data_IF_598457905484
#
_entry.id   IF_598457905484
#
_cell.length_a   1.000
_cell.length_b   1.000
_cell.length_c   1.000
_cell.angle_alpha   90.00
_cell.angle_beta   90.00
_cell.angle_gamma   90.00
#
_symmetry.space_group_name_H-M   'P 1'
#
loop_
_entity.id
_entity.type
_entity.pdbx_description
1 polymer ?
#
# COMPACT_ATOMS: atom_id res chain seq x y z
N UNK A 1 -14.18 10.03 -6.02
CA UNK A 1 -13.69 9.04 -4.83
C UNK A 1 -12.58 8.05 -5.48
N UNK A 2 -11.66 7.94 -4.72
CA UNK A 2 -10.26 6.89 -5.05
C UNK A 2 -10.11 6.35 -4.36
N UNK A 3 -9.84 5.07 -4.73
CA UNK A 3 -9.80 3.91 -4.31
C UNK A 3 -8.02 4.22 -3.64
N UNK A 4 -7.92 3.88 -2.14
CA UNK A 4 -6.35 3.87 -2.29
C UNK A 4 -5.98 2.48 -1.40
N UNK A 5 -4.82 1.88 -1.86
CA UNK A 5 -4.26 0.61 -1.38
C UNK A 5 -3.38 0.66 -0.64
N UNK A 6 -3.31 1.03 0.86
CA UNK A 6 -2.15 0.99 1.41
C UNK A 6 -1.73 -0.58 1.89
N UNK A 7 0.08 -0.32 1.89
CA UNK A 7 0.85 -1.49 1.74
C UNK A 7 1.29 -1.62 3.01
N UNK A 8 0.97 -1.91 4.31
CA UNK A 8 1.33 -1.69 5.30
C UNK A 8 0.79 -0.94 6.39
N UNK A 9 -0.12 -1.40 7.50
CA UNK A 9 -1.04 -1.14 7.75
C UNK A 9 -0.76 -0.74 9.56
N UNK A 10 0.35 -0.21 10.01
CA UNK A 10 0.87 0.38 11.33
C UNK A 10 -0.03 1.71 12.03
N UNK A 11 0.52 1.98 12.90
CA UNK A 11 -0.04 3.00 13.08
C UNK A 11 -0.06 4.13 12.47
N UNK A 12 0.76 4.81 11.75
CA UNK A 12 1.51 5.95 10.80
C UNK A 12 -0.09 5.31 9.49
N UNK A 13 -0.32 4.52 9.49
CA UNK A 13 -1.05 4.04 8.39
C UNK A 13 -2.36 4.18 8.87
N UNK A 14 -2.79 4.02 10.35
CA UNK A 14 -4.26 4.26 10.59
C UNK A 14 -4.01 5.78 10.72
N UNK A 15 -3.33 6.52 10.69
CA UNK A 15 -3.62 8.22 10.78
C UNK A 15 -3.87 8.26 9.42
N UNK A 16 -3.02 7.97 8.24
CA UNK A 16 -3.02 8.28 6.55
C UNK A 16 -4.58 7.46 6.52
N UNK A 17 -5.40 6.17 6.99
CA UNK A 17 -6.39 5.77 6.46
C UNK A 17 -7.38 6.90 7.11
N UNK A 18 -7.59 7.20 8.35
CA UNK A 18 -8.10 8.26 9.03
C UNK A 18 -8.61 9.60 7.60
N UNK A 19 -7.43 10.08 7.60
CA UNK A 19 -7.08 11.43 6.79
C UNK A 19 -7.93 11.13 5.76
N UNK A 20 -7.71 10.20 4.72
CA UNK A 20 -7.96 10.17 3.26
C UNK A 20 -9.57 9.62 3.76
N UNK A 21 -10.43 8.88 4.82
CA UNK A 21 -11.47 8.90 4.93
C UNK A 21 -12.22 10.25 4.97
N UNK A 22 -11.82 10.97 6.14
CA UNK A 22 -11.96 12.40 6.02
C UNK A 22 -12.44 12.94 4.47
N UNK A 23 -11.76 13.04 4.11
CA UNK A 23 -11.25 13.54 2.68
C UNK A 23 -12.58 12.88 1.18
N UNK A 24 -13.07 12.02 1.76
CA UNK A 24 -14.24 11.18 0.86
C UNK A 24 -13.13 9.74 0.65
N UNK A 25 -12.19 9.14 0.75
CA UNK A 25 -11.56 8.85 -0.26
C UNK A 25 -11.70 7.21 -0.30
N UNK A 26 -11.93 6.00 -0.58
CA UNK A 26 -12.15 4.52 -0.10
C UNK A 26 -10.55 4.02 0.23
N UNK A 27 -10.74 3.23 1.25
CA UNK A 27 -9.08 2.80 2.16
C UNK A 27 -9.26 1.30 1.80
N UNK A 28 -8.10 0.58 1.27
CA UNK A 28 -8.41 -0.54 1.25
C UNK A 28 -6.59 -0.58 2.16
N UNK A 29 -6.75 -1.47 3.42
CA UNK A 29 -5.65 -1.74 4.37
C UNK A 29 -4.86 -3.21 4.25
N UNK A 30 -4.15 -3.04 4.08
CA UNK A 30 -3.06 -4.18 3.69
C UNK A 30 -1.72 -4.61 4.46
N UNK A 31 -2.04 -6.00 4.95
CA UNK A 31 -0.67 -6.14 5.80
C UNK A 31 -0.42 -8.22 6.04
N UNK A 32 0.98 -7.85 6.62
CA UNK A 32 0.52 -9.60 6.60
C UNK A 32 -0.26 -10.02 7.99
N UNK A 33 -0.64 -9.42 8.99
CA UNK A 33 -1.82 -10.14 9.69
C UNK A 33 -2.88 -9.30 10.27
N UNK A 34 -3.67 -9.88 11.03
CA UNK A 34 -4.56 -9.35 10.94
C UNK A 34 -4.89 -8.38 12.14
N UNK A 35 -6.13 -7.44 11.95
CA UNK A 35 -6.27 -6.56 12.63
C UNK A 35 -5.46 -5.36 12.85
N UNK A 36 -4.21 -4.84 11.99
CA UNK A 36 -3.41 -4.37 11.86
C UNK A 36 -4.15 -2.57 12.27
N UNK A 37 -2.96 -2.01 12.66
CA UNK A 37 -4.11 -0.71 13.46
C UNK A 37 -5.01 -0.39 12.23
N UNK A 38 -4.27 0.08 10.75
CA UNK A 38 -4.81 0.93 10.01
C UNK A 38 -6.16 -0.14 9.39
N UNK A 39 -6.21 -1.36 9.39
CA UNK A 39 -7.18 -2.05 8.79
C UNK A 39 -8.60 -1.91 10.03
N UNK A 40 -8.76 -1.06 11.44
CA UNK A 40 -9.94 -1.12 11.81
C UNK A 40 -10.26 0.12 11.77
N UNK A 41 -9.56 0.74 10.84
CA UNK A 41 -10.85 2.12 10.68
C UNK A 41 -10.41 1.95 8.83
N UNK A 42 -10.29 1.01 8.43
CA UNK A 42 -10.16 0.91 6.72
C UNK A 42 -11.67 0.60 5.89
N UNK A 43 -12.19 1.28 4.64
CA UNK A 43 -13.32 0.18 4.56
C UNK A 43 -13.45 -1.14 4.37
N UNK A 44 -11.68 -1.45 3.73
CA UNK A 44 -11.86 -3.39 3.55
C UNK A 44 -10.19 -3.34 3.90
N UNK A 45 -9.98 -4.34 4.16
CA UNK A 45 -8.16 -5.09 4.70
C UNK A 45 -7.99 -6.70 4.08
N UNK A 46 -6.79 -6.48 3.81
CA UNK A 46 -6.25 -8.06 2.92
C UNK A 46 -5.43 -8.28 4.12
N UNK A 47 -5.42 -9.56 3.86
CA UNK A 47 -4.08 -10.46 4.68
C UNK A 47 -3.27 -11.23 3.92
N UNK A 48 -1.78 -10.60 3.44
CA UNK A 48 -1.16 -11.04 2.61
C UNK A 48 0.55 -11.29 2.96
N UNK A 49 1.04 -11.89 1.88
CA UNK A 49 2.28 -11.52 1.96
C UNK A 49 2.97 -10.71 1.39
N UNK A 50 3.30 -9.34 1.09
CA UNK A 50 3.77 -8.31 0.31
C UNK A 50 4.98 -8.88 -0.58
N UNK A 51 5.78 -9.49 -0.12
CA UNK A 51 6.96 -10.08 -0.66
C UNK A 51 6.51 -10.91 -1.26
N UNK A 52 5.16 -11.28 -1.55
CA UNK A 52 4.68 -12.34 -2.81
C UNK A 52 4.62 -11.75 -3.79
N UNK A 53 5.10 -11.30 -4.94
CA UNK A 53 4.34 -10.53 -5.75
C UNK A 53 2.80 -11.50 -6.56
N UNK A 54 2.76 -12.44 -6.41
CA UNK A 54 1.52 -13.02 -7.47
C UNK A 54 0.05 -12.51 -6.50
N UNK A 55 0.56 -12.77 -4.73
CA UNK A 55 -0.33 -12.76 -3.72
C UNK A 55 -0.53 -10.71 -4.24
N UNK A 56 0.33 -10.37 -4.09
CA UNK A 56 0.47 -8.30 -4.13
C UNK A 56 -0.31 -8.69 -5.51
N UNK A 57 -0.03 -8.96 -6.73
CA UNK A 57 -0.83 -8.91 -7.71
C UNK A 57 -2.62 -8.86 -7.72
N UNK A 58 -2.66 -10.21 -6.98
CA UNK A 58 -4.33 -10.78 -6.84
C UNK A 58 -4.90 -9.49 -6.12
N UNK A 59 -4.28 -8.84 -5.08
CA UNK A 59 -5.20 -8.11 -4.55
C UNK A 59 -5.18 -6.73 -5.38
N UNK A 60 -4.32 -6.14 -5.85
CA UNK A 60 -4.29 -5.39 -7.00
C UNK A 60 -5.39 -5.43 -8.22
N UNK A 61 -4.98 -6.29 -8.74
CA UNK A 61 -6.43 -7.01 -9.74
C UNK A 61 -7.50 -6.91 -9.02
N UNK A 62 -7.78 -7.51 -7.50
CA UNK A 62 -9.10 -7.70 -6.53
C UNK A 62 -9.75 -6.22 -6.95
N UNK A 63 -8.87 -4.95 -6.10
CA UNK A 63 -9.20 -3.50 -5.75
C UNK A 63 -9.20 -2.63 -7.22
N UNK A 64 -8.49 -2.75 -7.99
CA UNK A 64 -8.12 -1.48 -8.97
C UNK A 64 -8.47 -0.48 -7.72
N UNK A 65 -7.24 -0.73 -7.49
CA UNK A 65 -6.80 1.24 -6.90
C UNK A 65 -6.29 1.96 -7.92
N UNK A 66 -6.69 3.22 -7.24
CA UNK A 66 -6.25 4.52 -8.53
C UNK A 66 -4.92 4.85 -7.58
N UNK A 67 -4.25 4.65 -6.24
CA UNK A 67 -3.54 5.25 -5.51
C UNK A 67 -2.94 3.99 -4.81
N UNK A 68 -1.53 3.81 -4.53
CA UNK A 68 -0.99 2.81 -3.96
C UNK A 68 0.19 3.32 -2.94
N UNK A 69 -0.09 2.92 -1.66
CA UNK A 69 0.46 4.09 -0.50
C UNK A 69 1.63 2.69 0.01
N UNK A 70 3.21 2.60 -0.40
CA UNK A 70 3.83 1.54 0.68
C UNK A 70 3.79 1.93 1.48
N UNK A 71 3.85 1.41 2.60
CA UNK A 71 4.25 2.47 3.91
C UNK A 71 5.39 1.45 4.56
N UNK A 72 5.30 0.32 4.78
CA UNK A 72 6.44 -0.73 4.90
C UNK A 72 7.45 -1.23 3.86
N UNK A 73 8.64 -1.70 4.33
CA UNK A 73 9.63 -2.11 3.36
C UNK A 73 9.63 -3.49 3.14
N UNK A 74 8.51 -4.01 3.69
CA UNK A 74 8.65 -5.96 3.58
C UNK A 74 7.60 -6.09 2.10
N UNK A 75 8.07 -5.23 1.24
CA UNK A 75 7.15 -5.02 0.06
C UNK A 75 7.75 -5.51 -1.41
N UNK A 76 7.24 -6.33 -2.33
CA UNK A 76 8.13 -6.57 -3.42
C UNK A 76 8.12 -5.20 -3.91
N UNK A 77 9.20 -4.46 -4.24
CA UNK A 77 8.86 -3.25 -4.78
C UNK A 77 9.35 -3.83 -6.47
N UNK A 78 9.84 -4.21 -6.80
CA UNK A 78 9.34 -4.37 -8.63
C UNK A 78 8.23 -4.08 -8.97
N UNK A 79 7.05 -4.87 -8.09
CA UNK A 79 5.64 -4.61 -8.91
C UNK A 79 5.16 -3.56 -8.44
N UNK A 80 5.67 -2.43 -8.10
CA UNK A 80 5.21 -0.94 -7.93
C UNK A 80 5.58 -0.57 -9.12
N UNK A 81 6.84 -0.65 -9.65
CA UNK A 81 7.45 -0.35 -11.32
C UNK A 81 5.71 -0.75 -12.38
N UNK A 82 6.02 -1.98 -12.35
CA UNK A 82 5.03 -2.93 -12.93
C UNK A 82 3.40 -2.03 -12.99
N UNK A 83 2.68 -1.32 -11.76
CA UNK A 83 1.91 -1.11 -11.30
C UNK A 83 1.24 0.75 -12.16
N UNK A 84 2.65 0.95 -11.80
CA UNK A 84 2.81 2.75 -12.22
C UNK A 84 2.44 2.50 -13.89
N UNK A 85 3.23 1.29 -14.39
CA UNK A 85 2.82 1.40 -15.82
C UNK A 85 1.97 1.08 -16.07
N UNK A 86 0.86 0.33 -15.46
CA UNK A 86 -0.58 0.53 -15.64
C UNK A 86 -1.15 1.10 -15.43
N UNK A 87 -0.87 2.23 -15.07
CA UNK A 87 -1.17 3.86 -15.13
C UNK A 87 -1.75 3.96 -13.41
N UNK A 88 -1.80 3.01 -12.43
CA UNK A 88 -1.99 3.10 -10.89
C UNK A 88 -1.14 4.26 -10.32
N UNK A 89 -1.44 4.66 -9.53
CA UNK A 89 -0.26 5.86 -9.16
C UNK A 89 0.01 5.25 -7.65
N UNK A 90 1.75 5.39 -7.51
CA UNK A 90 2.20 5.15 -6.64
C UNK A 90 2.91 6.15 -6.00
N UNK A 91 2.55 6.46 -4.45
CA UNK A 91 3.02 7.55 -3.86
C UNK A 91 3.18 6.84 -2.15
N UNK A 92 5.34 7.48 -2.20
CA UNK A 92 5.81 7.81 -3.27
C UNK A 92 6.16 6.87 -4.31
N UNK A 93 6.44 7.44 -5.53
CA UNK A 93 6.79 7.10 -6.81
C UNK A 93 7.19 5.34 -6.50
N UNK A 94 7.22 4.10 -7.18
CA UNK A 94 7.74 3.41 -7.72
C UNK A 94 9.47 3.69 -6.93
N UNK A 95 9.80 4.52 -7.96
CA UNK A 95 11.20 4.45 -7.80
C UNK A 95 11.70 4.54 -6.98
N UNK A 96 11.26 5.99 -6.17
CA UNK A 96 11.42 6.50 -4.92
C UNK A 96 11.43 6.06 -3.65
N UNK A 97 10.31 4.62 -3.80
CA UNK A 97 10.53 3.94 -2.78
C UNK A 97 11.74 2.74 -2.81
N UNK A 98 11.68 2.27 -4.42
CA UNK A 98 12.99 1.45 -4.59
C UNK A 98 14.21 1.79 -3.86
N UNK A 99 14.69 3.40 -4.37
CA UNK A 99 15.74 3.85 -4.10
C UNK A 99 16.07 3.79 -2.43
N UNK A 100 14.91 4.10 -1.74
CA UNK A 100 14.91 4.34 -0.54
C UNK A 100 15.03 2.88 0.01
N UNK A 101 14.59 2.39 -0.11
CA UNK A 101 14.39 0.58 0.70
C UNK A 101 16.23 -0.27 0.32
N UNK A 102 16.86 0.26 -1.10
CA UNK A 102 17.81 -0.30 -1.18
C UNK A 102 19.30 0.78 -1.12
N UNK A 103 18.92 1.55 -0.68
CA UNK A 103 20.17 2.36 -0.03
C UNK A 103 20.15 2.20 1.26
N UNK A 104 19.09 2.14 1.74
CA UNK A 104 19.03 2.47 3.82
C UNK A 104 20.02 3.21 4.06
N UNK A 105 19.23 3.96 4.79
CA UNK A 105 20.20 5.48 4.84
C UNK A 105 21.71 4.89 6.05
N UNK A 106 22.64 5.65 5.77
CA UNK A 106 23.15 5.49 6.18
C UNK A 106 23.67 6.42 6.62
N UNK A 107 23.30 6.97 7.69
CA UNK A 107 23.44 7.60 8.25
C UNK A 107 22.83 7.85 9.74
#
# INVERSE_FOLDING_TARGET
MKKILLLGSGELGKEFVIAAKRAGQYAIACDNYENAPAMQVADESEVIDMLDGTALDAIVDKHKPDLIIPEIEAIRTERLFDYEERGIQVAPSARAVNFTMNRRPIR
#
